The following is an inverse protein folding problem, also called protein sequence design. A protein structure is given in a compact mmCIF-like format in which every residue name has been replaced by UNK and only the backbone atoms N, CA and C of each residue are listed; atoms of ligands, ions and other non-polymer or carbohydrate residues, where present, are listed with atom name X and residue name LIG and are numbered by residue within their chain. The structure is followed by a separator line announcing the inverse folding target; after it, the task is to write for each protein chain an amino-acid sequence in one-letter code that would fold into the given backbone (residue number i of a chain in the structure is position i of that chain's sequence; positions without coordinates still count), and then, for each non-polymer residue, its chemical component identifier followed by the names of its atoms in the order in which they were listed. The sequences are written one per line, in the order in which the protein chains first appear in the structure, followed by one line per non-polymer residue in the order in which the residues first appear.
data_IF_615146711997
#
_entry.id   IF_615146711997
#
_cell.length_a   1.000
_cell.length_b   1.000
_cell.length_c   1.000
_cell.angle_alpha   90.00
_cell.angle_beta   90.00
_cell.angle_gamma   90.00
#
_symmetry.space_group_name_H-M   'P 1'
#
loop_
_entity.id
_entity.type
_entity.pdbx_description
1 polymer ?
#
# COMPACT_ATOMS: atom_id res chain seq x y z
N UNK A 1 -13.09 -9.57 -5.06
CA UNK A 1 -12.95 -9.53 -3.24
C UNK A 1 -12.25 -8.60 -3.31
N UNK A 2 -12.47 -7.84 -2.28
CA UNK A 2 -11.13 -7.01 -1.78
C UNK A 2 -10.81 -6.87 -0.48
N UNK A 3 -9.25 -6.43 -0.22
CA UNK A 3 -8.65 -6.83 1.02
C UNK A 3 -7.77 -5.01 1.25
N UNK A 4 -8.18 -4.91 2.76
CA UNK A 4 -7.84 -3.16 3.21
C UNK A 4 -6.98 -3.60 4.12
N UNK A 5 -5.62 -2.92 4.43
CA UNK A 5 -5.02 -3.05 5.41
C UNK A 5 -4.73 -1.32 5.95
N UNK A 6 -5.14 -1.21 7.13
CA UNK A 6 -5.06 -0.06 7.56
C UNK A 6 -3.47 0.41 8.73
N UNK A 7 -3.11 1.37 8.65
CA UNK A 7 -2.00 1.29 9.53
C UNK A 7 -1.96 2.88 10.08
N UNK A 8 -2.17 3.53 11.55
CA UNK A 8 -1.67 4.29 12.15
C UNK A 8 -0.47 4.11 13.33
N UNK A 9 0.76 4.47 13.50
CA UNK A 9 1.50 4.49 14.17
C UNK A 9 2.80 5.41 14.25
N UNK A 10 3.83 5.05 14.76
CA UNK A 10 5.20 5.28 15.30
C UNK A 10 6.19 5.00 14.08
N UNK A 11 5.96 4.76 13.39
CA UNK A 11 6.66 3.65 12.10
C UNK A 11 6.04 3.97 10.66
N UNK A 12 7.38 3.99 9.96
CA UNK A 12 6.45 4.09 8.41
C UNK A 12 5.83 3.28 8.07
N UNK A 13 4.41 3.60 7.41
CA UNK A 13 3.52 2.70 7.61
C UNK A 13 3.76 1.62 5.61
N UNK A 14 4.26 2.56 4.76
CA UNK A 14 4.16 1.52 3.39
C UNK A 14 4.51 0.20 3.82
N UNK A 15 5.77 0.08 4.55
CA UNK A 15 6.32 -1.57 4.57
C UNK A 15 5.64 -2.23 5.41
N UNK A 16 4.83 -1.57 6.61
CA UNK A 16 3.75 -2.51 7.17
C UNK A 16 2.52 -2.32 6.56
N UNK A 17 1.60 -1.87 5.80
CA UNK A 17 0.63 -1.66 4.72
C UNK A 17 1.19 -2.58 3.83
N UNK A 18 2.14 -2.58 2.66
CA UNK A 18 2.55 -3.62 2.13
C UNK A 18 2.53 -4.93 2.48
N UNK A 19 3.31 -5.17 3.60
CA UNK A 19 3.28 -6.87 4.22
C UNK A 19 2.05 -7.34 4.62
N UNK A 20 0.84 -6.41 5.21
CA UNK A 20 -0.49 -6.82 5.41
C UNK A 20 -0.97 -7.25 4.00
N UNK A 21 -0.76 -6.93 2.75
CA UNK A 21 -1.28 -6.86 1.56
C UNK A 21 -0.86 -7.97 1.17
N UNK A 22 -0.12 -8.04 1.15
CA UNK A 22 1.00 -9.60 0.65
C UNK A 22 0.49 -10.89 1.79
N UNK A 23 0.38 -11.11 3.14
CA UNK A 23 -0.30 -12.00 3.49
C UNK A 23 -2.15 -11.62 3.18
N UNK A 24 -2.90 -10.87 2.63
CA UNK A 24 -4.20 -10.77 2.08
C UNK A 24 -3.88 -11.54 0.38
N UNK A 25 -3.01 -11.98 -0.19
CA UNK A 25 -2.58 -12.23 -1.51
C UNK A 25 -2.90 -14.13 -1.63
N UNK A 26 -4.24 -14.32 -2.42
CA UNK A 26 -3.89 -15.73 -2.03
C UNK A 26 -3.72 -16.47 -3.81
N UNK A 27 -4.49 -15.71 -4.22
CA UNK A 27 -4.25 -15.76 -5.93
C UNK A 27 -3.71 -14.67 -7.04
N UNK A 28 -3.10 -13.95 -6.42
CA UNK A 28 -2.47 -12.58 -6.80
C UNK A 28 -3.84 -11.56 -7.52
N UNK A 29 -3.46 -10.26 -7.24
CA UNK A 29 -4.38 -9.28 -7.03
C UNK A 29 -4.71 -8.65 -8.85
N UNK A 30 -6.15 -7.72 -9.23
CA UNK A 30 -6.24 -7.57 -10.35
C UNK A 30 -5.80 -6.41 -10.33
N UNK A 31 -5.45 -5.45 -9.21
CA UNK A 31 -5.48 -4.20 -8.41
C UNK A 31 -4.84 -3.97 -7.44
N UNK A 32 -4.19 -3.18 -7.19
CA UNK A 32 -3.67 -2.99 -5.51
C UNK A 32 -2.83 -1.41 -5.77
N UNK A 33 -3.36 -0.86 -4.18
CA UNK A 33 -3.00 0.46 -4.32
C UNK A 33 -2.78 0.92 -3.09
N UNK A 34 -1.78 1.61 -2.28
CA UNK A 34 -2.35 2.67 -1.01
C UNK A 34 -2.36 4.22 -1.20
N UNK A 35 -2.59 4.55 0.07
CA UNK A 35 -2.57 5.94 0.13
C UNK A 35 -1.65 6.11 1.41
N UNK A 36 -1.12 7.42 1.46
CA UNK A 36 -0.02 7.72 2.64
C UNK A 36 -0.31 9.23 3.08
N UNK A 37 -0.79 9.23 4.04
CA UNK A 37 -0.86 11.02 4.38
C UNK A 37 0.86 10.89 5.35
N UNK A 38 1.78 11.89 4.59
CA UNK A 38 3.07 12.53 4.87
C UNK A 38 3.04 13.45 6.03
N UNK A 39 4.02 14.13 6.18
CA UNK A 39 4.47 15.22 7.64
C UNK A 39 4.22 15.77 7.35
N UNK A 40 4.20 16.42 5.81
CA UNK A 40 2.95 18.09 5.86
C UNK A 40 1.46 17.94 5.61
N UNK A 41 0.76 16.58 5.81
CA UNK A 41 -0.64 16.03 5.59
C UNK A 41 -1.22 16.14 4.06
N UNK A 42 -0.18 16.02 2.78
CA UNK A 42 -0.44 15.67 1.75
C UNK A 42 -1.05 14.07 1.78
N UNK A 43 -1.51 13.43 0.89
CA UNK A 43 -1.95 12.50 0.31
C UNK A 43 -0.95 11.78 -0.52
N UNK A 44 -0.46 10.55 -0.84
CA UNK A 44 0.27 10.55 -1.54
C UNK A 44 -0.17 8.80 -1.96
N UNK A 45 -0.68 8.72 -3.20
CA UNK A 45 -1.47 7.52 -3.53
C UNK A 45 -0.16 6.72 -4.80
N UNK A 46 -0.24 5.38 -4.72
CA UNK A 46 0.55 4.91 -5.78
C UNK A 46 -0.49 3.29 -5.95
N UNK A 47 -0.96 3.13 -7.06
CA UNK A 47 -1.97 2.28 -7.54
C UNK A 47 -1.02 1.61 -8.71
N UNK A 48 -1.28 0.62 -8.67
CA UNK A 48 -0.54 -0.66 -9.94
C UNK A 48 -1.45 -1.77 -10.57
N UNK A 49 -2.25 -2.01 -11.48
CA UNK A 49 -2.67 -3.15 -12.07
C UNK A 49 -2.07 -4.19 -11.71
N UNK A 50 -2.46 -5.40 -11.85
CA UNK A 50 -2.03 -6.67 -11.40
C UNK A 50 -1.19 -6.86 -9.93
N UNK A 51 -0.07 -8.05 -10.23
CA UNK A 51 0.55 -8.28 -9.04
C UNK A 51 0.77 -7.12 -8.23
N UNK A 52 0.82 -7.94 -6.34
CA UNK A 52 1.14 -6.71 -5.72
C UNK A 52 2.68 -6.80 -5.98
N UNK A 53 3.54 -7.01 -6.76
CA UNK A 53 5.29 -6.88 -7.11
C UNK A 53 5.16 -5.55 -7.53
N UNK A 54 4.25 -5.59 -8.35
CA UNK A 54 4.07 -4.28 -9.47
C UNK A 54 3.95 -3.20 -8.26
N UNK A 55 2.75 -3.02 -6.90
CA UNK A 55 2.87 -1.70 -6.74
C UNK A 55 4.45 -1.96 -5.53
N UNK A 56 4.97 -2.91 -4.89
CA UNK A 56 5.77 -3.16 -4.45
C UNK A 56 7.18 -2.42 -5.37
N UNK A 57 7.22 -2.33 -6.43
CA UNK A 57 8.18 -1.42 -7.62
C UNK A 57 7.48 -0.52 -7.70
N UNK A 58 6.47 0.20 -7.69
CA UNK A 58 6.24 1.56 -7.99
C UNK A 58 6.65 2.36 -6.71
N UNK A 59 6.28 1.89 -5.70
CA UNK A 59 6.65 2.39 -4.29
C UNK A 59 8.27 2.64 -4.44
N UNK A 60 8.91 1.43 -4.37
CA UNK A 60 9.94 1.38 -4.32
C UNK A 60 10.85 2.52 -5.46
N UNK A 61 9.96 2.47 -6.60
CA UNK A 61 11.03 3.78 -7.46
C UNK A 61 10.68 4.80 -7.14
N UNK A 62 9.22 5.28 -6.90
CA UNK A 62 8.69 6.18 -5.97
C UNK A 62 8.19 6.71 -4.37
N UNK A 63 9.26 6.31 -3.52
CA UNK A 63 8.68 5.78 -2.53
C UNK A 63 7.95 6.90 -1.71
N UNK A 64 6.96 6.86 -0.68
CA UNK A 64 5.82 7.77 -0.18
C UNK A 64 6.58 7.01 1.51
N UNK A 65 6.43 8.49 2.42
CA UNK A 65 6.99 8.71 3.80
C UNK A 65 5.20 9.11 4.85
N UNK A 66 5.48 7.99 5.60
CA UNK A 66 4.16 8.68 6.52
C UNK A 66 3.89 7.32 7.77
N UNK A 67 3.01 7.91 8.22
CA UNK A 67 2.68 6.91 9.68
C UNK A 67 0.94 6.63 9.31
N UNK A 68 1.11 7.39 8.41
CA UNK A 68 -1.11 6.88 8.49
C UNK A 68 -1.18 6.53 6.79
N UNK A 69 -1.67 5.38 7.05
CA UNK A 69 -1.74 5.08 5.15
C UNK A 69 -3.27 3.94 4.92
N UNK A 70 -3.79 3.57 4.62
CA UNK A 70 -4.24 2.39 3.88
C UNK A 70 -4.07 1.72 2.59
N UNK A 71 -4.18 0.94 2.38
CA UNK A 71 -3.77 -0.25 1.64
C UNK A 71 -4.83 -0.62 1.00
N UNK A 72 -5.44 -0.96 -0.08
CA UNK A 72 -6.28 -2.53 -0.26
C UNK A 72 -5.77 -2.66 -2.31
N UNK A 73 -6.25 -3.88 -1.69
CA UNK A 73 -6.22 -5.05 -3.15
C UNK A 73 -7.50 -5.56 -3.76
N UNK A 74 -7.39 -5.44 -5.07
CA UNK A 74 -8.85 -6.09 -5.46
C UNK A 74 -8.21 -7.19 -6.40
N UNK A 75 -8.98 -8.41 -6.04
CA UNK A 75 -8.84 -9.52 -6.20
C UNK A 75 -10.10 -10.09 -7.47
#
# INVERSE_FOLDING_TARGET
MCGIVGYVGAQEAAPIVLHGLRQLEYRGYDSAGLAVIDASGAIQIRREAGKLANLEEAVTATPVAGRVEIGRAHV
#
